data_IF_748429595086
#
_entry.id   IF_748429595086
#
_cell.length_a   1.000
_cell.length_b   1.000
_cell.length_c   1.000
_cell.angle_alpha   90.00
_cell.angle_beta   90.00
_cell.angle_gamma   90.00
#
_symmetry.space_group_name_H-M   'P 1'
#
loop_
_entity.id
_entity.type
_entity.pdbx_description
1 polymer ?
#
# COMPACT_ATOMS: atom_id res chain seq x y z
N UNK A 1 -19.77 10.71 -6.55
CA UNK A 1 -19.05 9.34 -6.50
C UNK A 1 -17.59 8.62 -6.71
N UNK A 2 -17.58 8.72 -8.15
CA UNK A 2 -16.12 7.72 -8.25
C UNK A 2 -15.26 9.00 -8.75
N UNK A 3 -15.68 10.13 -9.40
CA UNK A 3 -15.11 11.40 -9.73
C UNK A 3 -14.43 12.38 -8.64
N UNK A 4 -15.04 11.84 -7.54
CA UNK A 4 -15.08 12.84 -5.95
C UNK A 4 -13.82 11.99 -4.91
N UNK A 5 -14.24 10.56 -5.41
CA UNK A 5 -12.77 9.57 -5.10
C UNK A 5 -11.55 10.20 -6.15
N UNK A 6 -11.50 9.85 -7.25
CA UNK A 6 -10.71 10.34 -8.39
C UNK A 6 -9.69 11.95 -7.93
N UNK A 7 -10.24 12.80 -7.68
CA UNK A 7 -9.95 14.56 -7.00
C UNK A 7 -9.61 14.18 -5.81
N UNK A 8 -10.24 13.23 -4.83
CA UNK A 8 -9.39 13.29 -3.62
C UNK A 8 -8.28 12.22 -3.17
N UNK A 9 -7.89 11.41 -4.34
CA UNK A 9 -7.07 10.75 -4.89
C UNK A 9 -5.73 11.50 -5.06
N UNK A 10 -5.55 12.16 -6.00
CA UNK A 10 -5.24 13.70 -6.63
C UNK A 10 -4.26 14.38 -5.66
N UNK A 11 -5.55 14.90 -4.59
CA UNK A 11 -4.72 15.78 -3.33
C UNK A 11 -3.94 15.22 -2.44
N UNK A 12 -4.31 13.62 -2.36
CA UNK A 12 -3.82 12.59 -1.44
C UNK A 12 -2.35 12.23 -1.34
N UNK A 13 -2.16 12.40 -3.27
CA UNK A 13 -0.98 12.31 -4.10
C UNK A 13 0.00 13.29 -4.06
N UNK A 14 -0.31 14.69 -3.82
CA UNK A 14 0.49 15.83 -3.77
C UNK A 14 0.66 15.49 -2.11
N UNK A 15 -0.62 15.58 -1.33
CA UNK A 15 -0.20 15.90 0.30
C UNK A 15 1.47 14.45 0.75
N UNK A 16 1.03 13.51 -0.13
CA UNK A 16 2.63 12.56 -0.10
C UNK A 16 3.38 12.82 -0.23
N UNK A 17 3.43 13.96 -1.79
CA UNK A 17 5.06 14.11 -2.04
C UNK A 17 5.64 15.33 -0.97
N UNK A 18 4.66 15.92 -0.26
CA UNK A 18 5.49 17.03 0.90
C UNK A 18 5.26 16.60 2.02
N UNK A 19 5.08 15.37 2.56
CA UNK A 19 5.18 14.97 3.73
C UNK A 19 6.21 14.08 4.21
N UNK A 20 6.85 13.89 5.44
CA UNK A 20 8.05 12.82 5.46
C UNK A 20 7.11 11.17 5.47
N UNK A 21 7.56 10.70 4.75
CA UNK A 21 6.51 9.74 4.76
C UNK A 21 7.26 8.57 5.86
N UNK A 22 6.40 8.74 6.90
CA UNK A 22 6.63 7.83 8.16
C UNK A 22 5.17 6.52 8.08
N UNK A 23 5.72 5.38 8.59
CA UNK A 23 4.39 4.63 8.82
C UNK A 23 2.71 5.21 9.33
N UNK A 24 2.75 6.01 10.10
CA UNK A 24 1.51 6.76 10.06
C UNK A 24 0.89 7.45 8.98
N UNK A 25 2.00 8.21 8.09
CA UNK A 25 1.30 8.80 7.00
C UNK A 25 0.42 7.36 6.36
N UNK A 26 1.13 6.47 6.24
CA UNK A 26 0.90 5.57 5.42
C UNK A 26 -0.99 4.81 5.80
N UNK A 27 -1.24 4.33 7.10
CA UNK A 27 -2.17 4.04 8.03
C UNK A 27 -3.05 4.98 8.07
N UNK A 28 -2.80 6.22 7.99
CA UNK A 28 -3.82 7.39 7.96
C UNK A 28 -4.57 7.11 6.57
N UNK A 29 -3.67 6.85 5.33
CA UNK A 29 -4.35 6.74 4.25
C UNK A 29 -5.26 5.78 4.03
N UNK A 30 -4.99 4.86 4.46
CA UNK A 30 -5.96 3.19 4.33
C UNK A 30 -6.88 3.34 5.33
N UNK A 31 -6.98 4.48 6.38
CA UNK A 31 -8.07 4.63 7.55
C UNK A 31 -9.23 5.51 6.95
N UNK A 32 -8.52 6.45 6.32
CA UNK A 32 -9.46 7.48 5.31
C UNK A 32 -10.47 6.52 4.90
N UNK A 33 -9.83 5.76 3.56
CA UNK A 33 -10.17 5.14 2.55
C UNK A 33 -11.50 4.08 2.70
N UNK A 34 -11.77 3.73 4.20
CA UNK A 34 -12.67 3.13 5.07
C UNK A 34 -12.73 1.44 4.86
N UNK A 35 -11.59 1.39 4.43
CA UNK A 35 -10.71 0.10 4.33
C UNK A 35 -10.77 -0.63 5.79
N UNK A 36 -11.59 -1.47 6.29
CA UNK A 36 -11.72 -1.96 7.72
C UNK A 36 -11.15 -4.00 7.16
N UNK A 37 -10.08 -4.46 8.23
CA UNK A 37 -9.62 -5.83 8.32
C UNK A 37 -11.13 -6.79 7.90
N UNK A 38 -12.35 -6.56 8.40
CA UNK A 38 -13.11 -7.75 8.52
C UNK A 38 -14.16 -7.06 6.90
N UNK A 39 -14.13 -6.09 6.68
CA UNK A 39 -14.97 -5.68 4.86
C UNK A 39 -13.94 -6.21 3.62
N UNK A 40 -12.99 -6.43 4.11
CA UNK A 40 -11.23 -6.26 2.93
C UNK A 40 -11.34 -8.35 2.86
N UNK A 41 -11.40 -8.72 3.99
CA UNK A 41 -11.69 -10.28 4.27
C UNK A 41 -12.76 -10.82 3.21
N UNK A 42 -13.88 -10.29 4.06
CA UNK A 42 -15.31 -10.63 3.61
C UNK A 42 -15.10 -10.65 2.22
N UNK A 43 -14.92 -9.59 1.64
CA UNK A 43 -14.90 -9.15 0.49
C UNK A 43 -14.16 -10.01 -0.90
N UNK A 44 -12.63 -10.40 -0.39
CA UNK A 44 -11.84 -11.15 -0.77
C UNK A 44 -12.39 -12.71 -0.82
N UNK A 45 -12.64 -13.41 0.60
CA UNK A 45 -13.35 -14.35 0.52
C UNK A 45 -14.92 -14.56 -0.67
N UNK A 46 -15.55 -13.67 -0.97
CA UNK A 46 -16.46 -13.42 -1.95
C UNK A 46 -16.52 -13.46 -3.56
N UNK A 47 -15.25 -12.35 -3.74
CA UNK A 47 -14.76 -12.14 -4.61
C UNK A 47 -14.38 -13.69 -6.03
N UNK A 48 -14.43 -14.39 -5.51
CA UNK A 48 -13.98 -15.80 -6.60
C UNK A 48 -15.37 -16.36 -6.80
N UNK A 49 -16.49 -16.21 -5.91
CA UNK A 49 -17.91 -16.30 -6.55
C UNK A 49 -18.83 -15.48 -7.10
N UNK A 50 -18.68 -14.07 -7.12
CA UNK A 50 -19.42 -13.12 -7.29
C UNK A 50 -18.36 -11.96 -8.43
N UNK A 51 -18.66 -12.47 -9.56
CA UNK A 51 -17.69 -12.00 -10.69
C UNK A 51 -17.62 -10.42 -10.49
N UNK A 52 -18.93 -9.51 -10.39
CA UNK A 52 -19.38 -8.30 -9.73
C UNK A 52 -17.73 -7.89 -8.90
N UNK A 53 -18.04 -8.23 -7.77
CA UNK A 53 -17.27 -8.20 -6.69
C UNK A 53 -15.61 -8.29 -7.13
N UNK A 54 -15.47 -9.48 -7.78
CA UNK A 54 -14.23 -10.11 -8.42
C UNK A 54 -13.55 -8.65 -9.20
N UNK A 55 -14.49 -7.95 -10.02
CA UNK A 55 -14.15 -6.69 -11.02
C UNK A 55 -13.67 -5.11 -9.69
N UNK A 56 -14.92 -5.51 -9.12
CA UNK A 56 -14.36 -4.59 -8.09
C UNK A 56 -13.12 -4.46 -7.23
N UNK A 57 -12.64 -5.31 -6.63
CA UNK A 57 -11.43 -5.54 -5.96
C UNK A 57 -10.60 -5.89 -7.19
N UNK A 58 -10.37 -6.36 -7.96
CA UNK A 58 -8.97 -6.10 -9.34
C UNK A 58 -8.64 -4.51 -9.51
N UNK A 59 -10.45 -4.21 -10.00
CA UNK A 59 -9.86 -2.38 -10.44
C UNK A 59 -9.43 -1.74 -9.18
N UNK A 60 -9.80 -1.60 -7.62
CA UNK A 60 -9.41 -1.13 -6.43
C UNK A 60 -7.53 -1.68 -6.64
N UNK A 61 -7.24 -2.97 -6.74
CA UNK A 61 -5.74 -3.40 -6.77
C UNK A 61 -4.90 -2.63 -7.40
N UNK A 62 -5.83 -2.71 -8.89
CA UNK A 62 -4.99 -1.97 -10.15
C UNK A 62 -4.62 -0.61 -9.95
N UNK A 63 -5.44 0.19 -9.20
CA UNK A 63 -5.16 1.32 -8.42
C UNK A 63 -4.22 1.76 -7.41
N UNK A 64 -4.49 0.88 -6.21
CA UNK A 64 -3.63 1.03 -5.17
C UNK A 64 -2.30 0.80 -6.14
N UNK A 65 -1.97 -0.32 -6.60
CA UNK A 65 -0.66 -0.42 -7.27
C UNK A 65 0.14 0.54 -7.88
N UNK A 66 -0.80 1.62 -9.15
CA UNK A 66 -0.28 2.48 -9.62
C UNK A 66 0.21 3.20 -8.75
N UNK A 67 -0.69 3.53 -8.03
CA UNK A 67 -0.19 4.85 -6.64
C UNK A 67 0.65 4.25 -5.84
N UNK A 68 1.11 3.16 -5.20
CA UNK A 68 2.34 3.14 -5.14
C UNK A 68 3.45 2.83 -5.43
N UNK A 69 2.83 2.26 -6.55
CA UNK A 69 4.39 2.41 -7.83
C UNK A 69 4.69 3.69 -7.71
N UNK A 70 3.88 4.98 -8.65
CA UNK A 70 3.92 5.84 -8.81
C UNK A 70 5.21 6.03 -7.79
N UNK A 71 4.58 6.72 -6.43
CA UNK A 71 5.72 6.96 -5.34
C UNK A 71 6.77 6.37 -5.51
N UNK A 72 6.91 4.87 -5.96
CA UNK A 72 8.18 3.94 -5.58
C UNK A 72 9.32 4.84 -6.75
N UNK A 73 8.82 4.56 -7.85
CA UNK A 73 9.04 5.48 -9.18
C UNK A 73 10.03 6.80 -8.54
N UNK A 74 8.80 7.44 -8.17
CA UNK A 74 9.44 8.90 -7.41
C UNK A 74 11.14 8.64 -6.65
N UNK A 75 10.48 7.33 -5.68
CA UNK A 75 11.79 7.51 -4.96
C UNK A 75 13.83 7.25 -5.62
N UNK A 76 13.19 6.05 -6.83
CA UNK A 76 14.17 6.18 -7.73
C UNK A 76 14.51 7.32 -8.56
N UNK A 77 13.38 7.95 -8.95
CA UNK A 77 14.08 8.80 -9.95
C UNK A 77 14.98 9.91 -9.39
N UNK A 78 15.03 10.19 -7.56
CA UNK A 78 15.18 10.85 -6.81
C UNK A 78 17.14 10.41 -7.11
N UNK A 79 16.99 9.03 -6.86
CA UNK A 79 18.24 8.35 -6.73
C UNK A 79 18.32 8.03 -5.55
N UNK A 80 17.22 7.28 -4.47
CA UNK A 80 17.08 7.31 -3.01
C UNK A 80 16.83 5.46 -3.39
N UNK A 81 16.45 5.27 -4.30
CA UNK A 81 16.33 3.67 -4.94
C UNK A 81 17.63 3.74 -5.92
N UNK A 82 17.78 1.86 -6.18
CA UNK A 82 18.70 1.50 -7.42
C UNK A 82 18.02 1.28 -8.40
N UNK A 83 18.54 1.72 -9.25
CA UNK A 83 17.79 1.72 -11.22
C UNK A 83 17.11 0.55 -11.09
N UNK A 84 17.45 -0.29 -10.61
CA UNK A 84 17.24 -1.85 -10.80
C UNK A 84 15.93 -2.21 -9.92
N UNK A 85 15.83 -1.43 -9.03
CA UNK A 85 14.39 -1.37 -8.61
C UNK A 85 13.42 -1.42 -9.46
N UNK A 86 11.97 -2.36 -9.33
CA UNK A 86 11.29 -2.95 -10.04
C UNK A 86 9.83 -1.82 -9.59
N UNK A 87 9.29 -0.87 -9.51
CA UNK A 87 8.26 0.33 -8.38
C UNK A 87 6.99 -0.28 -8.69
N UNK A 88 6.80 -1.38 -9.87
CA UNK A 88 5.35 -1.95 -9.65
C UNK A 88 5.47 -3.77 -9.18
N UNK A 89 6.17 -4.18 -9.20
CA UNK A 89 6.74 -5.31 -8.48
C UNK A 89 7.08 -4.93 -6.97
N UNK A 90 7.70 -4.15 -6.51
CA UNK A 90 7.89 -3.74 -5.13
C UNK A 90 6.48 -3.18 -4.74
N UNK A 91 5.44 -2.35 -5.44
CA UNK A 91 4.41 -1.92 -4.78
C UNK A 91 3.04 -3.44 -4.69
N UNK A 92 3.46 -4.21 -5.26
CA UNK A 92 2.82 -5.22 -5.04
C UNK A 92 2.86 -6.29 -3.80
N UNK A 93 4.65 -6.34 -3.80
CA UNK A 93 4.78 -7.14 -2.72
C UNK A 93 4.08 -6.01 -1.08
N UNK A 94 4.22 -4.97 -1.40
CA UNK A 94 4.11 -3.89 -0.04
C UNK A 94 2.28 -4.14 0.33
N UNK A 95 1.38 -4.11 -0.88
CA UNK A 95 0.62 -4.45 -1.02
C UNK A 95 -0.10 -5.81 0.09
N UNK A 96 0.49 -6.72 -0.57
CA UNK A 96 0.52 -8.09 -0.65
C UNK A 96 0.61 -8.18 1.31
N UNK A 97 2.05 -7.99 1.84
CA UNK A 97 2.33 -7.96 2.76
C UNK A 97 1.27 -7.63 4.09
N UNK A 98 0.63 -6.10 3.71
CA UNK A 98 -0.06 -5.08 4.58
C UNK A 98 -1.31 -6.22 4.26
N UNK A 99 -1.99 -6.49 3.33
CA UNK A 99 -3.22 -7.52 3.27
C UNK A 99 -3.41 -8.36 4.11
N UNK A 100 -2.16 -9.40 4.17
CA UNK A 100 -1.70 -10.26 4.88
C UNK A 100 -1.55 -10.50 6.91
N UNK A 101 -1.29 -9.14 6.94
CA UNK A 101 -1.37 -8.80 8.12
C UNK A 101 -2.88 -7.91 8.74
N UNK A 102 -3.60 -8.04 8.20
CA UNK A 102 -5.04 -7.45 8.15
C UNK A 102 -5.49 -8.45 8.94
N UNK A 103 -5.23 -10.28 8.35
CA UNK A 103 -5.79 -11.15 9.12
C UNK A 103 -5.84 -11.25 10.79
N UNK A 104 -4.39 -10.51 11.29
CA UNK A 104 -4.17 -10.89 12.53
C UNK A 104 -5.41 -10.05 13.23
N UNK A 105 -5.77 -8.70 12.96
CA UNK A 105 -6.91 -7.73 13.19
C UNK A 105 -8.11 -8.78 13.17
N UNK A 106 -8.22 -9.32 12.54
CA UNK A 106 -9.45 -10.20 11.69
C UNK A 106 -9.86 -11.58 13.26
N UNK A 107 -8.69 -12.17 13.36
CA UNK A 107 -8.27 -13.04 14.25
C UNK A 107 -8.76 -12.27 15.65
N UNK A 108 -8.98 -11.28 16.26
CA UNK A 108 -9.28 -10.76 17.14
C UNK A 108 -7.68 -10.59 18.09
N UNK A 109 -6.43 -10.68 17.43
CA UNK A 109 -5.29 -9.86 17.85
C UNK A 109 -5.20 -8.75 17.88
N UNK A 110 -4.44 -7.98 18.70
CA UNK A 110 -4.11 -6.66 18.96
C UNK A 110 -3.55 -5.63 17.59
N UNK A 111 -4.40 -4.79 17.18
CA UNK A 111 -3.80 -4.03 16.06
C UNK A 111 -2.41 -3.77 15.79
N UNK A 112 -1.87 -3.20 17.00
CA UNK A 112 -0.12 -2.27 17.17
C UNK A 112 0.60 -3.31 16.54
N UNK A 113 0.62 -4.80 17.06
CA UNK A 113 1.63 -5.66 16.81
C UNK A 113 1.87 -5.55 15.21
N UNK A 114 0.84 -6.08 14.24
CA UNK A 114 0.60 -6.21 12.76
C UNK A 114 1.03 -4.36 12.30
N UNK A 115 0.76 -3.31 12.83
CA UNK A 115 1.44 -2.45 12.35
C UNK A 115 3.35 -1.76 12.38
N UNK A 116 3.27 -2.24 13.25
CA UNK A 116 4.98 -2.31 14.05
C UNK A 116 5.57 -3.40 12.36
N UNK A 117 4.83 -4.76 13.05
CA UNK A 117 5.61 -5.58 11.65
C UNK A 117 5.84 -4.93 10.18
N UNK A 118 4.41 -4.41 10.02
CA UNK A 118 4.74 -4.02 8.33
C UNK A 118 6.00 -3.18 7.93
N UNK A 119 5.62 -2.02 8.88
CA UNK A 119 6.79 -1.15 9.05
C UNK A 119 8.28 -1.60 8.99
N UNK A 120 8.23 -2.26 10.02
CA UNK A 120 9.98 -3.16 9.82
C UNK A 120 10.02 -3.79 8.72
N UNK A 121 9.09 -4.98 8.19
CA UNK A 121 8.91 -5.64 6.88
C UNK A 121 9.79 -4.53 5.87
N UNK A 122 8.45 -3.42 5.22
CA UNK A 122 8.70 -2.76 4.47
C UNK A 122 10.47 -2.10 4.28
N UNK A 123 10.72 -1.52 5.67
CA UNK A 123 11.64 -1.08 5.93
C UNK A 123 12.70 -2.16 5.54
N UNK A 124 13.36 -3.15 5.77
CA UNK A 124 13.56 -4.07 5.23
C UNK A 124 14.17 -4.62 3.75
N UNK A 125 12.64 -4.60 3.28
CA UNK A 125 12.63 -4.54 1.59
C UNK A 125 13.35 -3.71 1.24
N UNK A 126 12.84 -2.78 1.33
CA UNK A 126 13.42 -1.38 0.74
C UNK A 126 14.77 -1.14 0.90
N UNK A 127 15.62 -2.27 2.20
CA UNK A 127 16.92 -2.26 2.71
C UNK A 127 17.82 -2.03 1.41
N UNK A 128 17.76 -3.59 1.04
CA UNK A 128 17.67 -4.17 -0.34
C UNK A 128 18.07 -3.35 -1.93
N UNK A 129 17.22 -2.06 -1.71
CA UNK A 129 16.67 -1.50 -2.26
C UNK A 129 16.90 -0.19 -2.69
N UNK A 130 17.87 0.44 -1.60
CA UNK A 130 18.70 1.75 -1.70
C UNK A 130 20.10 1.90 -1.89
N UNK A 131 19.96 3.01 -2.29
CA UNK A 131 21.69 3.22 -3.04
C UNK A 131 22.63 3.24 -2.14
N UNK A 132 23.41 2.02 -1.83
CA UNK A 132 24.83 2.24 -1.17
C UNK A 132 25.86 3.24 -1.20
N UNK A 133 26.32 4.41 -0.43
CA UNK A 133 27.44 5.52 -0.73
C UNK A 133 28.52 4.46 -0.96
N UNK A 134 29.14 4.41 -2.55
CA UNK A 134 29.71 3.84 -3.15
C UNK A 134 31.10 4.88 -1.58
N UNK A 135 31.70 3.81 -1.13
CA UNK A 135 32.93 3.86 -0.12
C UNK A 135 33.98 4.52 -0.90
#
# INVERSE_FOLDING_TARGET
MLQEQRGTLQRDIQTLQSSSLDGETFFALIDKWGWTPNLFLSAASEAPRNPKLKKILADGYKTGVDMVGTFIEELKTRGILKKEANPRLTAMGVIAVHDGLLIWEVAGMNRQEPRKAFVEIIQTMFSSLLVHPVS
#
